data_IF_570818066876
#
_entry.id   IF_570818066876
#
_cell.length_a   1.000
_cell.length_b   1.000
_cell.length_c   1.000
_cell.angle_alpha   90.00
_cell.angle_beta   90.00
_cell.angle_gamma   90.00
#
_symmetry.space_group_name_H-M   'P 1'
#
loop_
_entity.id
_entity.type
_entity.pdbx_description
1 polymer ?
#
# COMPACT_ATOMS: atom_id res chain seq x y z
N UNK A 1 -6.84 18.82 32.77
CA UNK A 1 -6.99 18.08 32.16
C UNK A 1 -6.83 18.39 30.59
N UNK A 2 -5.46 18.32 29.78
CA UNK A 2 -4.79 18.66 28.69
C UNK A 2 -4.64 17.02 27.71
N UNK A 3 -5.96 17.37 26.68
CA UNK A 3 -5.76 16.18 26.12
C UNK A 3 -4.45 16.15 25.20
N UNK A 4 -3.30 15.39 25.92
CA UNK A 4 -2.13 15.14 24.57
C UNK A 4 -2.60 14.39 23.65
N UNK A 5 -3.26 13.83 23.27
CA UNK A 5 -3.70 12.44 22.55
C UNK A 5 -3.26 12.84 20.98
N UNK A 6 -3.84 14.05 20.39
CA UNK A 6 -3.77 14.20 18.87
C UNK A 6 -2.45 14.28 17.92
N UNK A 7 -1.13 14.11 18.48
CA UNK A 7 -0.34 14.08 17.23
C UNK A 7 0.56 12.85 16.42
N UNK A 8 0.02 11.65 17.56
CA UNK A 8 0.86 10.35 17.32
C UNK A 8 0.59 10.12 15.72
N UNK A 9 -0.38 10.32 15.29
CA UNK A 9 -1.21 9.77 13.35
C UNK A 9 -0.02 10.95 12.54
N UNK A 10 0.34 12.09 13.08
CA UNK A 10 1.06 12.64 12.23
C UNK A 10 2.36 12.62 12.15
N UNK A 11 3.25 12.15 13.15
CA UNK A 11 4.69 11.89 13.77
C UNK A 11 4.76 10.14 13.20
N UNK A 12 3.88 9.65 12.94
CA UNK A 12 4.58 8.17 12.41
C UNK A 12 3.84 7.88 11.30
N UNK A 13 4.25 8.32 9.68
CA UNK A 13 3.71 8.11 8.97
C UNK A 13 4.24 6.51 8.44
N UNK A 14 4.97 6.07 9.13
CA UNK A 14 4.84 4.20 9.04
C UNK A 14 3.68 3.38 9.12
N UNK A 15 3.12 3.95 10.36
CA UNK A 15 1.74 3.17 10.69
C UNK A 15 0.82 3.25 9.42
N UNK A 16 0.60 4.47 8.60
CA UNK A 16 0.12 4.62 7.74
C UNK A 16 0.26 4.00 6.13
N UNK A 17 1.53 3.32 6.34
CA UNK A 17 2.05 2.39 5.42
C UNK A 17 1.87 0.84 6.37
N UNK A 18 2.38 0.61 7.07
CA UNK A 18 1.86 -0.67 8.16
C UNK A 18 0.51 -1.26 7.86
N UNK A 19 -0.77 -0.34 8.11
CA UNK A 19 -1.39 -0.37 7.83
C UNK A 19 -2.39 -1.21 6.84
N UNK A 20 -2.26 -0.83 5.85
CA UNK A 20 -2.18 -1.43 4.04
C UNK A 20 -1.55 -2.87 4.08
N UNK A 21 -0.18 -2.45 4.98
CA UNK A 21 0.69 -4.02 4.50
C UNK A 21 -0.03 -5.10 5.26
N UNK A 22 -0.77 -4.84 6.38
CA UNK A 22 -1.11 -5.98 7.50
C UNK A 22 -2.59 -6.48 7.05
N UNK A 23 -3.40 -5.31 6.07
CA UNK A 23 -4.68 -5.38 5.59
C UNK A 23 -4.17 -6.95 4.30
N UNK A 24 -3.48 -6.87 3.73
CA UNK A 24 -2.74 -7.00 2.61
C UNK A 24 -2.40 -8.47 3.47
N UNK A 25 -2.22 -9.13 3.84
CA UNK A 25 -2.31 -10.00 4.52
C UNK A 25 -3.38 -10.47 5.17
N UNK A 26 -3.76 -10.32 5.95
CA UNK A 26 -5.19 -10.64 6.07
C UNK A 26 -6.24 -11.00 4.98
N UNK A 27 -6.30 -10.04 3.83
CA UNK A 27 -7.20 -9.94 3.07
C UNK A 27 -6.34 -11.24 1.98
N UNK A 28 -5.63 -11.54 1.88
CA UNK A 28 -4.70 -12.27 1.25
C UNK A 28 -5.54 -13.96 2.31
N UNK A 29 -5.31 -14.12 3.23
CA UNK A 29 -5.09 -15.08 4.08
C UNK A 29 -6.81 -15.42 3.94
N UNK A 30 -7.97 -14.82 3.98
CA UNK A 30 -9.18 -14.41 4.08
C UNK A 30 -9.74 -14.83 2.98
N UNK A 31 -9.15 -14.74 1.48
CA UNK A 31 -10.01 -14.62 -0.06
C UNK A 31 -8.99 -15.33 -0.68
N UNK A 32 -7.70 -15.63 -0.20
CA UNK A 32 -6.61 -16.47 -1.81
C UNK A 32 -7.14 -16.33 -2.65
N UNK A 33 -6.73 -14.87 -3.00
CA UNK A 33 -6.71 -14.81 -4.32
C UNK A 33 -5.25 -15.22 -5.43
N UNK A 34 -5.61 -15.57 -6.74
CA UNK A 34 -4.59 -15.59 -7.59
C UNK A 34 -3.41 -14.41 -7.51
N UNK A 35 -2.44 -14.82 -7.50
CA UNK A 35 -1.02 -14.30 -7.33
C UNK A 35 -0.84 -13.41 -8.46
N UNK A 36 -1.68 -13.55 -9.67
CA UNK A 36 -1.38 -12.97 -10.98
C UNK A 36 -2.25 -11.16 -10.71
N UNK A 37 -3.39 -11.33 -9.76
CA UNK A 37 -3.74 -10.27 -9.60
C UNK A 37 -3.06 -9.35 -8.63
N UNK A 38 -2.47 -10.02 -7.75
CA UNK A 38 -1.33 -8.81 -7.05
C UNK A 38 0.12 -7.98 -7.90
N UNK A 39 0.37 -9.24 -8.83
CA UNK A 39 1.24 -8.64 -9.48
C UNK A 39 0.87 -7.68 -10.66
N UNK A 40 -0.33 -7.59 -10.88
CA UNK A 40 -0.83 -7.02 -11.65
C UNK A 40 -1.28 -5.36 -11.58
N UNK A 41 -1.83 -5.47 -9.77
CA UNK A 41 -1.74 -3.92 -8.61
C UNK A 41 -0.57 -3.53 -8.76
N UNK A 42 0.51 -4.40 -8.66
CA UNK A 42 2.07 -3.64 -7.91
C UNK A 42 2.27 -2.84 -9.69
N UNK A 43 2.20 -3.81 -10.43
CA UNK A 43 2.48 -3.46 -12.06
C UNK A 43 2.10 -1.81 -12.17
N UNK A 44 0.53 -1.75 -11.89
CA UNK A 44 -0.57 -0.51 -12.08
C UNK A 44 0.51 0.63 -10.88
N UNK A 45 0.43 0.13 -9.94
CA UNK A 45 1.04 1.38 -8.99
C UNK A 45 2.29 1.84 -8.89
N UNK A 46 3.02 1.07 -9.99
CA UNK A 46 4.58 1.22 -9.89
C UNK A 46 4.48 2.24 -11.52
N UNK A 47 3.71 1.72 -12.53
CA UNK A 47 3.01 2.94 -13.80
C UNK A 47 2.51 4.06 -13.26
N UNK A 48 2.08 4.53 -12.23
CA UNK A 48 1.57 5.43 -12.09
C UNK A 48 2.44 6.00 -11.34
N UNK A 49 3.21 5.47 -9.76
CA UNK A 49 4.32 6.23 -9.81
C UNK A 49 5.27 6.33 -10.74
N UNK A 50 5.41 6.25 -11.74
CA UNK A 50 6.46 6.22 -12.68
C UNK A 50 6.11 7.66 -13.20
N UNK A 51 4.58 7.72 -13.61
CA UNK A 51 4.08 8.34 -14.84
C UNK A 51 4.44 9.87 -13.46
N UNK A 52 3.66 9.68 -12.77
CA UNK A 52 4.25 10.82 -11.65
C UNK A 52 5.76 11.26 -11.16
N UNK A 53 6.16 10.67 -11.35
CA UNK A 53 7.91 10.83 -11.86
C UNK A 53 8.13 12.24 -12.57
N UNK A 54 7.39 11.69 -14.10
CA UNK A 54 7.18 12.83 -14.99
C UNK A 54 6.81 13.64 -15.16
N UNK A 55 5.77 14.20 -14.09
CA UNK A 55 4.41 15.21 -14.17
C UNK A 55 5.45 16.47 -13.40
N UNK A 56 5.34 17.70 -13.73
CA UNK A 56 5.65 18.88 -13.37
C UNK A 56 4.75 19.29 -12.06
N UNK A 57 5.78 19.96 -11.42
CA UNK A 57 5.96 20.19 -9.52
C UNK A 57 4.66 21.02 -9.13
N UNK A 58 3.77 21.49 -9.98
CA UNK A 58 2.40 22.51 -9.71
C UNK A 58 0.99 20.88 -9.65
N UNK A 59 1.21 19.72 -10.71
CA UNK A 59 0.46 19.00 -10.61
C UNK A 59 0.67 17.76 -9.06
N UNK A 60 2.03 17.55 -8.47
CA UNK A 60 2.71 16.95 -7.58
C UNK A 60 2.06 17.35 -6.56
N UNK A 61 2.10 18.14 -5.93
CA UNK A 61 1.35 19.06 -4.86
C UNK A 61 -0.26 18.56 -4.88
N UNK A 62 -1.26 18.86 -5.71
CA UNK A 62 -2.46 18.57 -5.96
C UNK A 62 -2.55 16.77 -6.04
N UNK A 63 -2.24 15.99 -6.71
CA UNK A 63 -1.86 14.91 -6.60
C UNK A 63 -1.23 14.08 -5.68
N UNK A 64 0.01 14.90 -4.43
CA UNK A 64 0.00 13.98 -3.33
C UNK A 64 -0.42 13.02 -2.21
N UNK A 65 -1.68 13.35 -2.92
CA UNK A 65 -2.73 12.36 -1.87
C UNK A 65 -2.96 11.19 -3.04
N UNK A 66 -3.10 10.95 -3.95
CA UNK A 66 -2.95 9.72 -5.07
C UNK A 66 -1.65 9.08 -5.02
N UNK A 67 -0.43 9.69 -4.90
CA UNK A 67 0.53 9.41 -4.69
C UNK A 67 0.39 7.96 -2.96
N UNK A 68 0.31 8.91 -2.46
CA UNK A 68 -0.07 8.18 -1.30
C UNK A 68 -0.85 6.85 -1.13
N UNK A 69 -1.64 7.20 -2.24
CA UNK A 69 -2.67 5.63 -1.97
C UNK A 69 -2.04 4.69 -2.87
N UNK A 70 -1.17 5.49 -3.92
CA UNK A 70 -0.32 4.17 -4.89
C UNK A 70 0.73 3.57 -4.20
N UNK A 71 1.22 4.25 -3.54
CA UNK A 71 2.39 3.41 -2.43
C UNK A 71 1.62 2.64 -1.00
N UNK A 72 0.61 3.29 -0.63
CA UNK A 72 -0.32 2.23 0.44
C UNK A 72 -0.60 0.84 -0.31
N UNK A 73 -1.41 0.82 -1.41
CA UNK A 73 -1.96 -0.36 -2.90
C UNK A 73 -1.06 -1.32 -3.20
N UNK A 74 0.64 -0.38 -2.73
CA UNK A 74 1.40 -1.30 -3.54
C UNK A 74 2.12 -1.93 -2.17
N UNK A 75 2.12 -1.31 -1.06
CA UNK A 75 2.08 -2.33 0.23
C UNK A 75 1.49 -3.30 0.52
N UNK A 76 -0.08 -3.23 0.69
CA UNK A 76 -0.95 -3.87 0.71
C UNK A 76 -0.90 -5.29 -0.63
N UNK A 77 -0.71 -4.81 -2.18
CA UNK A 77 -0.60 -6.02 -2.48
C UNK A 77 1.28 -6.75 -2.61
N UNK A 78 2.24 -6.60 -1.67
CA UNK A 78 3.26 -6.68 -1.12
C UNK A 78 2.94 -7.68 -0.13
N UNK A 79 2.19 -7.40 1.20
CA UNK A 79 1.58 -7.91 2.05
C UNK A 79 1.25 -9.43 1.56
N UNK A 80 0.17 -9.36 0.91
CA UNK A 80 -0.51 -9.92 0.22
C UNK A 80 0.13 -11.17 -0.81
N UNK A 81 1.40 -11.04 -1.02
CA UNK A 81 1.81 -11.63 -2.02
C UNK A 81 2.48 -12.52 -0.68
N UNK A 82 3.29 -11.59 -0.04
CA UNK A 82 4.13 -12.68 1.41
C UNK A 82 3.47 -13.39 1.55
N UNK A 83 2.11 -13.51 2.15
CA UNK A 83 1.45 -14.16 2.84
C UNK A 83 1.28 -15.15 1.69
N UNK A 84 0.59 -15.55 0.47
CA UNK A 84 0.85 -16.22 -0.75
C UNK A 84 1.92 -17.03 -0.80
N UNK A 85 3.26 -16.72 -0.84
CA UNK A 85 4.22 -17.30 -0.86
C UNK A 85 4.64 -18.19 0.42
N UNK A 86 4.44 -18.07 1.08
CA UNK A 86 4.10 -18.40 2.81
C UNK A 86 2.85 -19.67 2.87
N UNK A 87 1.95 -19.53 2.07
CA UNK A 87 0.44 -19.98 1.96
C UNK A 87 1.70 -22.03 1.86
N UNK A 88 1.32 -22.60 3.03
CA UNK A 88 1.65 -23.93 2.87
C UNK A 88 0.50 -24.79 1.75
N UNK A 89 -1.00 -24.13 1.56
CA UNK A 89 -1.38 -25.11 0.60
C UNK A 89 -1.68 -24.89 -0.62
N UNK A 90 -0.16 -24.02 -1.44
CA UNK A 90 0.29 -23.67 -2.41
C UNK A 90 1.28 -24.87 -3.09
N UNK A 91 1.46 -25.72 -2.10
CA UNK A 91 2.33 -26.94 -2.67
C UNK A 91 1.50 -28.16 -3.53
#
# INVERSE_FOLDING_TARGET
MAGYGSNFWKRTPFLKILLPFIAGIVLQWQFQFDQKLWWIIIGVCLLSIFIFLFLPFFNRYRLGILNGIFISLAFLATGALLAWQKDLRNN
#
